data_IF_300418214341
#
_entry.id   IF_300418214341
#
_cell.length_a   1.000
_cell.length_b   1.000
_cell.length_c   1.000
_cell.angle_alpha   90.00
_cell.angle_beta   90.00
_cell.angle_gamma   90.00
#
_symmetry.space_group_name_H-M   'P 1'
#
loop_
_entity.id
_entity.type
_entity.pdbx_description
1 polymer ?
#
# COMPACT_ATOMS: atom_id res chain seq x y z
N UNK A 1 -4.67 9.32 26.42
CA UNK A 1 -4.68 8.30 25.97
C UNK A 1 -5.44 8.50 24.03
N UNK A 2 -4.53 8.83 23.05
CA UNK A 2 -4.89 9.44 21.86
C UNK A 2 -4.78 8.19 20.92
N UNK A 3 -5.79 8.06 19.78
CA UNK A 3 -6.40 7.08 18.76
C UNK A 3 -5.09 6.80 17.60
N UNK A 4 -5.38 5.67 17.23
CA UNK A 4 -4.37 5.49 16.25
C UNK A 4 -4.60 5.75 14.87
N UNK A 5 -4.56 6.91 14.36
CA UNK A 5 -4.70 7.53 13.47
C UNK A 5 -3.74 7.34 12.30
N UNK A 6 -3.78 7.04 11.38
CA UNK A 6 -2.74 6.94 9.76
C UNK A 6 -2.88 8.23 9.37
N UNK A 7 -1.24 8.20 8.72
CA UNK A 7 -0.80 9.22 7.46
C UNK A 7 -1.93 11.00 6.72
N UNK A 8 -2.85 10.18 6.57
CA UNK A 8 -3.73 10.86 6.20
C UNK A 8 -4.27 11.41 7.31
N UNK A 9 -4.67 11.10 7.93
CA UNK A 9 -5.43 11.24 9.22
C UNK A 9 -4.46 12.18 9.92
N UNK A 10 -3.08 12.37 10.28
CA UNK A 10 -2.25 13.18 11.17
C UNK A 10 -1.98 14.14 9.84
N UNK A 11 -2.40 14.08 8.98
CA UNK A 11 -2.19 15.48 8.10
C UNK A 11 -3.34 16.22 7.96
N UNK A 12 -4.13 15.62 8.19
CA UNK A 12 -5.61 16.26 8.61
C UNK A 12 -5.64 16.90 9.89
N UNK A 13 -4.66 16.61 11.17
CA UNK A 13 -4.50 16.92 12.48
C UNK A 13 -3.35 17.96 12.50
N UNK A 14 -2.60 18.26 11.57
CA UNK A 14 -1.80 19.38 11.73
C UNK A 14 -2.72 20.31 10.79
N UNK A 15 -3.48 20.51 9.88
CA UNK A 15 -4.19 21.50 9.40
C UNK A 15 -5.54 22.00 10.26
N UNK A 16 -5.30 21.92 11.58
CA UNK A 16 -6.30 21.86 12.44
C UNK A 16 -6.64 23.71 12.95
N UNK A 17 -6.10 24.76 12.01
CA UNK A 17 -6.25 26.06 12.06
C UNK A 17 -8.06 26.74 11.13
N UNK A 18 -8.01 25.37 10.28
CA UNK A 18 -9.04 25.71 9.69
C UNK A 18 -10.59 25.10 9.47
N UNK A 19 -10.99 23.91 10.41
CA UNK A 19 -12.49 23.47 10.54
C UNK A 19 -12.73 23.14 12.18
N UNK A 20 -13.97 24.12 12.86
CA UNK A 20 -13.51 24.08 13.56
C UNK A 20 -14.88 22.59 13.94
N UNK A 21 -14.56 21.87 14.83
CA UNK A 21 -14.88 20.37 15.27
C UNK A 21 -16.84 20.43 15.38
N UNK A 22 -17.24 19.34 14.37
CA UNK A 22 -18.67 19.03 14.16
C UNK A 22 -18.40 17.78 15.10
N UNK A 23 -19.76 17.81 15.45
CA UNK A 23 -19.64 16.85 16.75
C UNK A 23 -19.80 15.35 16.17
N UNK A 24 -19.35 14.72 14.93
CA UNK A 24 -19.25 13.55 14.33
C UNK A 24 -18.11 12.55 14.49
N UNK A 25 -17.66 12.74 15.63
CA UNK A 25 -16.51 12.09 15.67
C UNK A 25 -16.65 10.32 15.87
N UNK A 26 -17.72 9.87 15.38
CA UNK A 26 -18.15 8.49 15.14
C UNK A 26 -17.74 7.39 14.29
N UNK A 27 -16.98 8.23 13.28
CA UNK A 27 -17.26 7.47 11.80
C UNK A 27 -15.43 6.82 11.50
N UNK A 28 -14.48 7.29 12.55
CA UNK A 28 -12.93 7.08 12.51
C UNK A 28 -12.36 5.97 13.58
N UNK A 29 -13.09 5.11 13.55
CA UNK A 29 -13.03 3.94 14.33
C UNK A 29 -12.55 2.68 13.47
N UNK A 30 -13.47 2.43 12.65
CA UNK A 30 -13.51 1.30 11.90
C UNK A 30 -12.83 1.47 10.29
N UNK A 31 -11.81 2.23 9.93
CA UNK A 31 -11.87 2.42 8.72
C UNK A 31 -9.78 2.34 8.69
N UNK A 32 -9.87 2.71 9.93
CA UNK A 32 -8.13 2.75 9.68
C UNK A 32 -7.38 1.29 9.94
N UNK A 33 -8.33 0.12 9.66
CA UNK A 33 -7.46 -0.87 9.73
C UNK A 33 -7.44 -1.60 8.45
N UNK A 34 -7.87 -1.03 7.57
CA UNK A 34 -7.18 -1.37 5.73
C UNK A 34 -6.51 -0.36 5.64
N UNK A 35 -5.16 -1.08 5.45
CA UNK A 35 -3.50 -0.52 5.35
C UNK A 35 -3.91 -0.68 3.84
N UNK A 36 -4.39 0.32 2.98
CA UNK A 36 -4.67 0.01 1.57
C UNK A 36 -3.36 0.34 1.07
N UNK A 37 -2.31 -1.03 0.65
CA UNK A 37 -1.37 -1.01 0.27
C UNK A 37 -1.28 -0.23 -1.19
N UNK A 38 -0.62 0.58 -1.35
CA UNK A 38 -0.77 1.28 -2.63
C UNK A 38 0.42 1.00 -3.32
N UNK A 39 -0.31 0.12 -4.58
CA UNK A 39 1.09 0.03 -6.30
C UNK A 39 1.66 0.88 -6.81
N UNK A 40 2.85 1.22 -5.93
CA UNK A 40 3.64 1.84 -6.96
C UNK A 40 4.34 1.62 -7.82
N UNK A 41 4.46 0.54 -8.16
CA UNK A 41 4.89 0.19 -10.01
C UNK A 41 4.64 -1.03 -9.89
N UNK A 42 4.87 -1.42 -11.22
CA UNK A 42 4.82 -3.37 -11.50
C UNK A 42 6.39 -3.64 -11.92
N UNK A 43 6.68 -4.74 -11.27
CA UNK A 43 8.19 -4.90 -11.77
C UNK A 43 8.50 -6.00 -12.32
N UNK A 44 7.57 -7.04 -12.61
CA UNK A 44 7.75 -7.95 -13.24
C UNK A 44 6.25 -8.61 -13.76
N UNK A 45 6.23 -10.28 -14.27
CA UNK A 45 5.29 -10.83 -14.61
C UNK A 45 5.26 -12.03 -15.11
N UNK A 46 4.40 -12.74 -14.79
CA UNK A 46 4.44 -14.13 -14.94
C UNK A 46 3.10 -14.81 -15.08
N UNK A 47 3.05 -16.02 -15.87
CA UNK A 47 1.83 -17.04 -16.12
C UNK A 47 2.01 -17.86 -14.79
N UNK A 48 0.32 -17.89 -14.57
CA UNK A 48 -0.03 -19.06 -13.27
C UNK A 48 0.18 -20.45 -13.86
N UNK A 49 -0.38 -21.13 -13.12
CA UNK A 49 -0.50 -22.73 -13.52
C UNK A 49 -1.43 -23.00 -14.50
N UNK A 50 -2.95 -21.93 -14.73
CA UNK A 50 -3.47 -21.91 -16.22
C UNK A 50 -2.84 -21.14 -16.51
N UNK A 51 -3.37 -20.79 -17.88
CA UNK A 51 -2.48 -20.22 -19.16
C UNK A 51 -3.18 -18.71 -19.21
N UNK A 52 -4.93 -18.87 -18.31
CA UNK A 52 -5.73 -17.75 -18.03
C UNK A 52 -5.18 -16.66 -16.93
N UNK A 53 -4.81 -17.72 -15.70
CA UNK A 53 -3.81 -16.96 -14.90
C UNK A 53 -2.39 -15.77 -15.01
N UNK A 54 -2.35 -14.56 -15.37
CA UNK A 54 -1.80 -13.74 -15.27
C UNK A 54 -1.14 -13.09 -13.75
N UNK A 55 0.00 -13.06 -13.34
CA UNK A 55 0.38 -12.76 -12.53
C UNK A 55 1.37 -11.15 -12.30
N UNK A 56 1.47 -10.44 -11.75
CA UNK A 56 1.90 -9.40 -11.64
C UNK A 56 3.10 -8.92 -10.25
N UNK A 57 4.18 -8.48 -10.63
CA UNK A 57 4.78 -8.70 -9.17
C UNK A 57 5.31 -7.31 -9.31
N UNK A 58 4.10 -6.52 -7.69
CA UNK A 58 3.49 -5.17 -7.42
C UNK A 58 4.82 -5.10 -5.87
N UNK A 59 5.11 -3.55 -6.45
CA UNK A 59 6.17 -2.93 -5.70
C UNK A 59 4.78 -1.70 -5.00
N UNK A 60 4.81 -1.99 -4.04
CA UNK A 60 3.77 -1.44 -3.01
C UNK A 60 4.52 -0.40 -2.77
N UNK A 61 3.88 0.87 -2.30
CA UNK A 61 4.46 2.49 -1.49
C UNK A 61 5.01 2.27 0.04
N UNK A 62 5.94 3.00 0.03
CA UNK A 62 6.68 2.89 1.67
C UNK A 62 5.55 3.31 2.37
N UNK A 63 5.94 2.79 3.29
CA UNK A 63 4.50 3.49 4.20
C UNK A 63 5.26 4.18 5.60
N UNK A 64 4.88 5.17 6.23
CA UNK A 64 5.18 5.43 8.03
C UNK A 64 4.53 4.64 8.44
N UNK A 65 4.90 3.54 9.59
CA UNK A 65 3.82 3.10 10.49
C UNK A 65 4.89 3.07 12.28
N UNK A 66 4.11 2.55 12.70
CA UNK A 66 4.62 2.98 14.84
C UNK A 66 5.50 1.48 14.66
N UNK A 67 6.43 2.15 15.52
CA UNK A 67 7.69 1.52 15.63
C UNK A 67 7.62 0.02 16.53
N UNK A 68 6.59 -0.13 17.27
CA UNK A 68 6.07 -0.89 18.01
C UNK A 68 5.06 -1.95 17.40
N UNK A 69 4.85 -2.05 15.87
CA UNK A 69 4.07 -2.76 14.63
C UNK A 69 4.74 -4.47 14.61
N UNK A 70 4.90 -5.17 15.65
CA UNK A 70 5.11 -6.58 15.60
C UNK A 70 5.12 -7.64 14.62
N UNK A 71 3.98 -7.29 13.92
CA UNK A 71 2.58 -8.42 13.03
C UNK A 71 2.86 -8.34 11.81
N UNK A 72 4.22 -7.13 11.41
CA UNK A 72 4.06 -6.94 9.59
C UNK A 72 5.68 -7.85 9.44
N UNK A 73 6.50 -7.73 10.56
CA UNK A 73 7.84 -8.56 10.26
C UNK A 73 8.11 -9.76 8.55
N UNK A 74 7.23 -10.00 8.61
CA UNK A 74 6.81 -11.44 7.27
C UNK A 74 6.95 -10.73 6.10
N UNK A 75 6.12 -9.27 5.84
CA UNK A 75 6.00 -8.91 5.00
C UNK A 75 6.89 -7.44 4.42
N UNK A 76 7.18 -7.25 5.87
CA UNK A 76 8.70 -6.15 5.53
C UNK A 76 9.84 -6.61 5.09
N UNK A 77 10.24 -5.81 4.08
CA UNK A 77 11.82 -5.68 3.30
C UNK A 77 12.63 -5.37 3.82
N UNK A 78 12.37 -4.04 4.48
CA UNK A 78 13.55 -3.34 5.55
C UNK A 78 12.97 -1.83 5.98
N UNK A 79 13.36 -1.63 7.02
CA UNK A 79 13.14 0.06 7.47
C UNK A 79 13.91 0.92 6.60
N UNK A 80 13.23 1.78 6.01
CA UNK A 80 14.08 2.80 5.30
C UNK A 80 14.41 4.29 6.09
N UNK A 81 13.61 4.47 6.92
CA UNK A 81 14.07 5.61 7.79
C UNK A 81 13.66 5.25 8.78
N UNK A 82 13.95 5.92 10.31
CA UNK A 82 13.94 6.13 11.78
C UNK A 82 13.38 6.97 11.93
N UNK A 83 12.11 7.57 12.62
CA UNK A 83 11.91 9.08 13.04
C UNK A 83 11.38 8.34 15.03
N UNK A 84 11.46 9.35 15.80
CA UNK A 84 11.41 9.22 16.96
C UNK A 84 9.56 8.79 17.27
N UNK A 85 9.35 7.47 17.75
CA UNK A 85 8.07 6.60 17.42
C UNK A 85 7.41 5.95 16.57
N UNK A 86 7.64 6.55 14.98
CA UNK A 86 7.72 6.05 13.38
C UNK A 86 9.23 5.54 12.67
N UNK A 87 8.56 4.47 11.95
CA UNK A 87 9.22 4.24 10.86
C UNK A 87 8.63 3.57 9.75
N UNK A 88 9.63 4.56 8.75
CA UNK A 88 9.61 3.73 7.19
C UNK A 88 9.57 3.08 6.99
N UNK A 89 8.61 2.17 6.19
CA UNK A 89 8.66 0.51 5.95
C UNK A 89 8.86 0.31 4.35
N UNK A 90 9.94 -0.30 3.70
CA UNK A 90 9.54 -0.96 2.53
C UNK A 90 9.28 -1.84 2.64
N UNK A 91 7.61 -2.38 1.80
CA UNK A 91 7.62 -3.74 1.84
C UNK A 91 8.02 -4.67 0.71
N UNK A 92 7.76 -6.12 1.22
CA UNK A 92 8.36 -7.13 -0.04
C UNK A 92 7.47 -6.52 -1.00
N UNK A 93 7.84 -7.34 -2.43
CA UNK A 93 7.56 -7.17 -3.81
C UNK A 93 6.38 -8.46 -3.46
N UNK A 94 5.02 -8.49 -3.86
CA UNK A 94 4.21 -9.53 -4.15
C UNK A 94 4.21 -9.70 -5.31
N UNK A 95 3.40 -11.20 -5.30
CA UNK A 95 2.79 -11.88 -7.01
C UNK A 95 1.44 -11.52 -6.66
N UNK A 96 0.36 -10.60 -6.80
CA UNK A 96 -0.66 -9.93 -7.43
C UNK A 96 -1.29 -10.74 -8.59
N UNK A 97 -2.55 -11.14 -8.47
CA UNK A 97 -3.49 -11.47 -9.90
C UNK A 97 -3.36 -10.05 -10.62
N UNK A 98 -3.56 -10.10 -12.25
CA UNK A 98 -3.42 -8.82 -12.88
C UNK A 98 -4.55 -8.47 -12.83
N UNK A 99 -5.48 -8.57 -12.36
CA UNK A 99 -7.06 -8.39 -12.06
C UNK A 99 -7.01 -7.47 -10.74
N UNK A 100 -6.02 -7.22 -9.82
CA UNK A 100 -5.67 -6.65 -8.99
C UNK A 100 -5.82 -5.59 -9.24
N UNK A 101 -4.72 -5.02 -10.17
CA UNK A 101 -4.16 -3.47 -10.71
C UNK A 101 -5.85 -2.86 -11.08
N UNK A 102 -6.18 -1.94 -10.45
CA UNK A 102 -7.36 -0.93 -11.49
C UNK A 102 -6.70 -0.69 -13.06
N UNK A 103 -7.68 -0.37 -13.42
CA UNK A 103 -7.73 -0.03 -14.70
C UNK A 103 -6.86 1.19 -15.10
N UNK A 104 -5.60 1.45 -15.71
CA UNK A 104 -5.03 2.32 -15.91
C UNK A 104 -3.09 2.30 -15.94
N UNK A 105 -2.53 3.07 -15.80
CA UNK A 105 -1.14 2.77 -16.43
C UNK A 105 0.15 2.23 -15.88
N UNK A 106 -0.47 1.44 -14.39
CA UNK A 106 -0.08 0.27 -14.37
C UNK A 106 -0.23 -0.69 -14.54
N UNK A 107 -1.56 -1.47 -15.00
CA UNK A 107 -2.14 -2.31 -15.41
C UNK A 107 -1.63 -2.78 -17.26
N UNK A 108 -1.86 -1.45 -17.60
CA UNK A 108 -1.38 -1.26 -19.10
C UNK A 108 0.25 -1.40 -19.58
N UNK A 109 1.06 -1.22 -18.18
CA UNK A 109 2.76 -1.29 -17.87
C UNK A 109 2.69 -3.36 -18.19
N UNK A 110 1.50 -3.60 -17.25
CA UNK A 110 1.93 -4.88 -16.80
C UNK A 110 1.61 -5.68 -17.84
N UNK A 111 0.19 -5.30 -18.82
CA UNK A 111 -0.03 -6.20 -20.32
C UNK A 111 1.18 -5.84 -21.55
N UNK A 112 1.71 -4.76 -21.77
CA UNK A 112 2.92 -4.43 -22.19
C UNK A 112 4.27 -5.91 -21.63
N UNK A 113 4.02 -5.80 -20.81
CA UNK A 113 5.66 -6.83 -20.17
C UNK A 113 4.99 -8.38 -20.14
N UNK A 114 3.54 -8.70 -20.48
CA UNK A 114 2.77 -9.93 -20.26
C UNK A 114 3.37 -10.19 -22.24
N UNK A 115 2.65 -9.09 -22.77
CA UNK A 115 3.00 -9.33 -24.51
C UNK A 115 4.67 -9.81 -24.92
N UNK A 116 5.71 -8.49 -24.38
CA UNK A 116 7.23 -8.85 -24.59
C UNK A 116 7.32 -10.11 -24.33
N UNK A 117 7.04 -10.67 -23.19
CA UNK A 117 7.65 -11.62 -22.32
C UNK A 117 7.16 -13.11 -23.06
N UNK A 118 5.99 -13.17 -23.24
CA UNK A 118 5.27 -14.42 -23.42
C UNK A 118 4.52 -14.27 -24.93
N UNK A 119 4.49 -13.05 -25.45
CA UNK A 119 4.21 -12.84 -27.08
C UNK A 119 2.48 -13.50 -26.77
N UNK A 120 1.71 -12.56 -25.91
CA UNK A 120 0.56 -12.49 -25.82
C UNK A 120 -0.06 -11.37 -26.45
#
# INVERSE_FOLDING_TARGET
>A
MESPCCSICIQRLEDKSKWRLSDSHKLLGDNCAAIKYVVKDVRGVRLGRKETEMKVRVRWEDTWEKSDWVDTRNQVKRIVKRSPGLIRIRWKDTWEPLEYLDDGMLREKAIMLLEEKFGL
#
